data_IF_607319013464
#
_entry.id   IF_607319013464
#
_cell.length_a   1.000
_cell.length_b   1.000
_cell.length_c   1.000
_cell.angle_alpha   90.00
_cell.angle_beta   90.00
_cell.angle_gamma   90.00
#
_symmetry.space_group_name_H-M   'P 1'
#
loop_
_entity.id
_entity.type
_entity.pdbx_description
1 polymer ?
#
# COMPACT_ATOMS: atom_id res chain seq x y z
N UNK A 1 -6.09 -27.23 -1.48
CA UNK A 1 -5.36 -26.98 -2.75
C UNK A 1 -4.68 -25.95 -3.13
N UNK A 2 -3.58 -25.95 -2.84
CA UNK A 2 -2.07 -25.03 -2.41
C UNK A 2 -1.98 -24.78 -3.81
N UNK A 3 -2.74 -23.45 -3.65
CA UNK A 3 -2.66 -22.53 -4.77
C UNK A 3 -1.06 -22.04 -4.88
N UNK A 4 -0.54 -21.82 -6.38
CA UNK A 4 0.77 -21.59 -6.61
C UNK A 4 1.01 -20.23 -6.17
N UNK A 5 2.00 -19.23 -5.54
CA UNK A 5 1.91 -18.07 -4.84
C UNK A 5 2.79 -17.90 -6.12
N UNK A 6 2.34 -16.64 -6.96
CA UNK A 6 3.15 -16.00 -8.42
C UNK A 6 4.14 -15.29 -7.66
N UNK A 7 5.44 -15.34 -8.47
CA UNK A 7 6.70 -14.06 -8.50
C UNK A 7 5.68 -13.02 -7.93
N UNK A 8 5.17 -12.52 -8.20
CA UNK A 8 4.27 -11.24 -8.43
C UNK A 8 3.96 -11.04 -6.83
N UNK A 9 2.59 -12.04 -6.38
CA UNK A 9 2.49 -12.00 -4.72
C UNK A 9 3.54 -12.20 -3.57
N UNK A 10 4.09 -12.98 -4.11
CA UNK A 10 5.41 -13.02 -3.73
C UNK A 10 6.48 -11.62 -2.84
N UNK A 11 6.74 -10.86 -4.07
CA UNK A 11 7.34 -9.49 -3.96
C UNK A 11 5.98 -8.52 -3.24
N UNK A 12 4.54 -8.90 -3.92
CA UNK A 12 3.78 -7.75 -3.13
C UNK A 12 4.05 -8.49 -1.54
N UNK A 13 4.12 -9.47 -1.07
CA UNK A 13 4.45 -9.56 0.56
C UNK A 13 5.51 -9.09 1.31
N UNK A 14 6.63 -9.42 0.62
CA UNK A 14 7.86 -8.62 0.71
C UNK A 14 7.96 -6.89 0.76
N UNK A 15 7.40 -6.78 0.03
CA UNK A 15 7.02 -5.41 -0.10
C UNK A 15 6.40 -4.55 1.27
N UNK A 16 5.21 -5.33 1.30
CA UNK A 16 4.11 -4.30 2.37
C UNK A 16 4.73 -5.49 3.79
N UNK A 17 5.12 -6.25 4.01
CA UNK A 17 6.02 -6.10 5.15
C UNK A 17 6.94 -5.33 5.47
N UNK A 18 8.45 -5.21 4.67
CA UNK A 18 9.42 -4.76 5.00
C UNK A 18 9.16 -2.76 4.66
N UNK A 19 7.50 -2.49 4.16
CA UNK A 19 7.45 -1.44 4.27
C UNK A 19 6.08 -0.98 5.65
N UNK A 20 6.11 -1.84 6.37
CA UNK A 20 5.16 -1.84 7.38
C UNK A 20 5.69 -1.82 8.65
N UNK A 21 6.36 -2.94 8.98
CA UNK A 21 6.87 -3.74 10.08
C UNK A 21 7.91 -2.93 10.85
N UNK A 22 8.66 -2.57 10.05
CA UNK A 22 9.94 -1.60 10.52
C UNK A 22 9.70 -0.27 11.34
N UNK A 23 8.17 0.44 10.71
CA UNK A 23 7.82 1.59 11.14
C UNK A 23 7.13 1.03 12.95
N UNK A 24 6.75 0.16 12.59
CA UNK A 24 6.19 -0.54 14.43
C UNK A 24 6.86 -0.30 15.48
N UNK A 25 8.47 -0.30 15.23
CA UNK A 25 9.69 -0.23 16.09
C UNK A 25 10.06 0.63 16.27
N UNK A 26 10.41 1.91 15.17
CA UNK A 26 11.18 3.16 15.49
C UNK A 26 10.52 4.61 15.69
N UNK A 27 9.29 4.26 15.70
CA UNK A 27 8.17 5.53 16.57
C UNK A 27 7.71 6.13 15.05
N UNK A 28 7.84 5.41 13.97
CA UNK A 28 7.71 6.31 12.66
C UNK A 28 6.45 6.37 12.28
N UNK A 29 5.44 5.48 12.55
CA UNK A 29 4.03 5.37 12.63
C UNK A 29 3.43 6.40 13.57
N UNK A 30 3.95 6.70 15.21
CA UNK A 30 3.36 7.80 16.20
C UNK A 30 3.66 8.95 15.42
N UNK A 31 4.87 9.35 14.95
CA UNK A 31 4.95 10.54 14.80
C UNK A 31 4.68 10.83 13.26
N UNK A 32 4.13 9.87 12.20
CA UNK A 32 3.40 9.95 11.02
C UNK A 32 2.05 10.80 11.75
N UNK A 33 1.45 10.18 12.87
CA UNK A 33 -0.13 10.27 13.15
C UNK A 33 -0.23 11.90 13.35
N UNK A 34 0.81 11.70 14.71
CA UNK A 34 0.97 12.91 16.09
C UNK A 34 1.72 14.18 14.77
N UNK A 35 2.91 14.02 14.56
CA UNK A 35 3.30 15.38 13.67
C UNK A 35 3.30 16.13 12.50
N UNK A 36 2.18 14.46 11.55
CA UNK A 36 1.95 14.97 10.22
C UNK A 36 0.41 15.11 10.45
N UNK A 37 -0.29 14.09 10.07
CA UNK A 37 -1.61 13.58 10.15
C UNK A 37 -2.68 14.62 10.77
N UNK A 38 -2.19 14.91 12.60
CA UNK A 38 -2.60 15.62 12.94
C UNK A 38 -2.66 16.94 12.84
N UNK A 39 -1.61 17.29 11.88
CA UNK A 39 -1.45 19.30 11.63
C UNK A 39 -2.16 19.41 10.37
N UNK A 40 -2.97 18.02 9.74
CA UNK A 40 -3.70 18.11 8.33
C UNK A 40 -5.16 18.39 8.28
N UNK A 41 -5.12 18.34 9.50
CA UNK A 41 -6.94 17.86 9.73
C UNK A 41 -7.49 16.77 10.54
N UNK A 42 -6.57 15.75 10.36
CA UNK A 42 -7.01 14.52 11.52
C UNK A 42 -7.13 14.44 12.65
N UNK A 43 -6.92 15.79 13.65
CA UNK A 43 -6.33 15.69 14.81
C UNK A 43 -8.28 15.58 15.40
N UNK A 44 -8.26 14.81 16.20
CA UNK A 44 -6.88 14.27 17.62
C UNK A 44 -6.77 12.55 16.84
N UNK A 45 -7.48 11.89 16.26
CA UNK A 45 -7.80 10.65 15.38
C UNK A 45 -6.57 10.16 14.29
N UNK A 46 -5.13 11.28 13.64
CA UNK A 46 -4.45 11.26 13.07
C UNK A 46 -3.49 9.52 13.58
N UNK A 47 -3.04 9.10 14.80
CA UNK A 47 -2.29 8.40 15.27
C UNK A 47 -3.46 7.37 15.07
N UNK A 48 -4.48 6.92 15.55
CA UNK A 48 -4.95 5.64 15.15
C UNK A 48 -5.01 5.65 14.03
N UNK A 49 -5.33 6.49 13.02
CA UNK A 49 -5.48 6.47 11.31
C UNK A 49 -4.12 5.96 10.75
N UNK A 50 -3.01 6.53 11.40
CA UNK A 50 -1.86 6.06 11.22
C UNK A 50 -1.37 4.47 11.05
N UNK A 51 -2.05 3.84 11.95
CA UNK A 51 -1.77 2.49 12.53
C UNK A 51 -2.92 1.73 11.90
N UNK A 52 -4.10 2.02 11.89
CA UNK A 52 -5.22 1.69 10.59
C UNK A 52 -4.62 0.92 9.11
N UNK A 53 -3.69 2.62 9.18
CA UNK A 53 -3.19 2.43 7.47
C UNK A 53 -1.80 1.11 7.20
N UNK A 54 -0.87 1.00 8.46
CA UNK A 54 -0.14 0.13 8.55
C UNK A 54 -0.34 -1.18 9.29
N UNK A 55 -1.82 -1.15 9.31
CA UNK A 55 -1.95 -3.11 10.12
C UNK A 55 -2.99 -3.11 8.42
N UNK A 56 -3.02 -2.23 7.62
CA UNK A 56 -4.08 -3.10 6.66
C UNK A 56 -3.44 -3.74 5.61
N UNK A 57 -1.52 -2.95 5.45
CA UNK A 57 -0.88 -3.34 4.76
C UNK A 57 -0.32 -4.45 5.12
N UNK A 58 -0.33 -4.89 6.55
CA UNK A 58 0.15 -6.75 6.83
C UNK A 58 -1.07 -7.33 6.71
N UNK A 59 -2.51 -6.89 7.09
CA UNK A 59 -3.31 -7.51 6.71
C UNK A 59 -3.90 -8.01 5.28
N UNK A 60 -3.54 -6.76 4.13
CA UNK A 60 -2.81 -7.04 2.78
C UNK A 60 -1.79 -8.69 2.67
N UNK A 61 -0.49 -8.35 3.28
CA UNK A 61 0.34 -8.82 3.13
C UNK A 61 -0.10 -10.84 3.09
N UNK A 62 -0.91 -10.90 4.82
CA UNK A 62 -1.64 -11.97 4.93
C UNK A 62 -2.26 -12.68 3.85
N UNK A 63 -3.17 -11.57 3.62
CA UNK A 63 -4.30 -12.60 2.38
C UNK A 63 -4.12 -12.50 1.07
N UNK A 64 -2.55 -12.00 0.50
CA UNK A 64 -2.02 -12.40 -0.76
C UNK A 64 -1.14 -13.66 -0.58
N UNK A 65 -1.06 -14.20 1.02
CA UNK A 65 -0.88 -15.54 0.72
C UNK A 65 -2.14 -16.96 1.02
N UNK A 66 -3.19 -15.82 1.74
CA UNK A 66 -4.20 -17.14 1.76
C UNK A 66 -5.60 -16.66 0.99
N UNK A 67 -5.36 -16.14 0.37
CA UNK A 67 -6.63 -15.17 -0.28
C UNK A 67 -7.82 -15.06 0.27
N UNK A 68 -7.67 -14.99 1.81
CA UNK A 68 -8.65 -14.85 2.69
C UNK A 68 -9.01 -12.99 1.97
N UNK A 69 -10.15 -12.44 1.79
CA UNK A 69 -10.24 -11.57 1.76
C UNK A 69 -9.28 -10.62 1.02
N UNK A 70 -8.94 -10.91 -0.52
CA UNK A 70 -7.59 -10.08 -0.96
C UNK A 70 -8.60 -9.35 -2.01
N UNK A 71 -9.77 -9.39 -2.15
CA UNK A 71 -10.22 -8.35 -3.13
C UNK A 71 -10.45 -6.97 -2.09
N UNK A 72 -11.15 -6.91 -0.99
CA UNK A 72 -11.65 -5.69 -0.20
C UNK A 72 -9.69 -5.15 0.16
N UNK A 73 -9.14 -5.92 0.78
CA UNK A 73 -7.86 -5.33 0.84
C UNK A 73 -7.48 -4.70 0.49
N UNK A 74 -6.93 -5.19 -0.68
CA UNK A 74 -6.50 -4.79 -2.07
C UNK A 74 -7.08 -3.52 -2.46
N UNK A 75 -8.13 -3.08 -2.46
CA UNK A 75 -9.03 -2.32 -2.82
C UNK A 75 -8.73 -1.02 -1.62
N UNK A 76 -8.82 -1.34 -0.08
CA UNK A 76 -8.69 -0.55 0.65
C UNK A 76 -7.03 -0.01 0.68
N UNK A 77 -6.21 -0.70 0.45
CA UNK A 77 -4.85 -0.04 0.16
C UNK A 77 -4.47 0.51 -0.89
N UNK A 78 -5.06 0.38 -2.36
CA UNK A 78 -5.15 1.35 -2.81
C UNK A 78 -5.60 2.43 -3.12
N UNK A 79 -6.96 2.67 -2.29
CA UNK A 79 -7.46 3.96 -1.63
C UNK A 79 -6.61 4.35 -0.92
N UNK A 80 -5.45 4.40 -0.15
CA UNK A 80 -4.45 4.56 0.84
C UNK A 80 -3.22 4.43 -0.21
N UNK A 81 -2.99 3.87 -0.92
CA UNK A 81 -1.90 4.46 -2.17
C UNK A 81 -2.09 6.03 -2.53
N UNK A 82 -3.05 5.62 -3.30
CA UNK A 82 -3.78 7.04 -3.71
C UNK A 82 -3.83 8.41 -2.83
N UNK A 83 -4.20 8.25 -1.67
CA UNK A 83 -4.51 9.42 -0.71
C UNK A 83 -3.08 9.55 -0.61
N UNK A 84 -1.85 8.83 0.02
CA UNK A 84 -0.98 8.91 0.11
C UNK A 84 0.03 9.81 -1.66
N UNK A 85 -0.35 9.63 -2.64
CA UNK A 85 -0.16 10.34 -3.94
C UNK A 85 -0.07 11.57 -3.51
N UNK A 86 -1.39 12.12 -3.46
CA UNK A 86 -1.54 13.55 -3.13
C UNK A 86 -1.47 14.22 -2.06
N UNK A 87 -1.39 13.67 -1.13
CA UNK A 87 -1.13 13.93 0.62
C UNK A 87 0.45 14.08 0.66
N UNK A 88 1.46 13.19 -0.14
CA UNK A 88 2.66 13.33 0.62
C UNK A 88 3.41 13.03 -0.64
N UNK A 89 2.93 12.68 -1.85
CA UNK A 89 3.81 12.24 -2.79
C UNK A 89 4.00 12.99 -4.40
N UNK A 90 2.70 13.68 -4.34
CA UNK A 90 2.47 14.56 -5.81
C UNK A 90 3.50 15.36 -5.49
N UNK A 91 3.89 16.35 -4.48
CA UNK A 91 4.75 17.26 -4.91
C UNK A 91 6.18 17.22 -4.85
N UNK A 92 6.45 15.71 -4.62
CA UNK A 92 8.15 15.68 -5.25
C UNK A 92 8.23 15.05 -6.66
N UNK A 93 6.98 15.11 -7.20
CA UNK A 93 7.17 14.56 -8.55
C UNK A 93 6.60 13.28 -8.84
N UNK A 94 7.77 12.69 -9.91
CA UNK A 94 7.06 11.07 -10.03
C UNK A 94 8.41 10.60 -9.56
N UNK A 95 9.85 10.99 -9.69
CA UNK A 95 11.09 9.56 -9.21
C UNK A 95 11.23 9.19 -7.67
N UNK A 96 11.07 8.02 -7.31
CA UNK A 96 11.98 7.52 -6.00
C UNK A 96 13.31 7.71 -6.27
N UNK A 97 13.57 7.20 -7.30
CA UNK A 97 15.45 7.21 -8.01
C UNK A 97 15.85 7.79 -8.44
N UNK A 98 16.88 8.65 -8.87
CA UNK A 98 17.36 8.87 -10.18
C UNK A 98 17.04 10.83 -10.40
N UNK A 99 15.66 11.05 -11.25
CA UNK A 99 14.99 12.33 -11.50
C UNK A 99 14.60 13.08 -10.45
N UNK A 100 14.58 12.39 -9.11
CA UNK A 100 14.39 12.79 -7.82
C UNK A 100 14.26 11.78 -6.83
N UNK A 101 13.29 12.34 -5.54
CA UNK A 101 13.08 10.84 -4.58
C UNK A 101 11.87 10.98 -3.82
N UNK A 102 11.29 10.55 -3.85
CA UNK A 102 10.09 10.35 -2.74
C UNK A 102 8.87 10.70 -3.59
N UNK A 103 8.75 10.41 -4.72
CA UNK A 103 7.83 10.52 -5.64
C UNK A 103 6.63 9.80 -6.01
N UNK A 104 5.88 10.10 -6.93
CA UNK A 104 4.49 8.94 -6.78
C UNK A 104 5.15 7.21 -7.61
N UNK A 105 5.95 7.27 -8.33
CA UNK A 105 6.22 6.05 -9.02
C UNK A 105 5.69 4.75 -8.26
N UNK A 106 6.36 4.67 -7.54
CA UNK A 106 6.48 3.48 -6.65
C UNK A 106 4.79 2.95 -5.95
N UNK A 107 3.82 4.16 -5.70
CA UNK A 107 2.56 4.45 -5.28
C UNK A 107 1.70 3.84 -6.51
N UNK A 108 1.96 4.52 -7.81
CA UNK A 108 1.63 4.03 -9.30
C UNK A 108 1.53 2.46 -9.22
N UNK A 109 2.99 1.82 -9.58
CA UNK A 109 3.66 0.88 -9.47
C UNK A 109 2.92 -0.87 -8.49
N UNK A 110 2.35 -0.05 -7.35
CA UNK A 110 1.94 -0.57 -6.36
C UNK A 110 0.66 -0.94 -6.51
N UNK A 111 -0.14 -0.09 -7.10
CA UNK A 111 -1.31 0.05 -7.94
C UNK A 111 -1.95 -0.83 -9.07
N UNK A 112 -0.99 -0.43 -9.37
CA UNK A 112 -1.06 -1.58 -11.02
C UNK A 112 -0.89 -3.32 -10.95
N UNK A 113 0.36 -3.42 -9.93
CA UNK A 113 0.18 -4.58 -9.51
C UNK A 113 -0.62 -5.20 -8.59
N UNK A 114 -1.44 -4.33 -7.81
CA UNK A 114 -2.78 -4.93 -6.65
C UNK A 114 -4.06 -5.14 -7.91
N UNK A 115 -4.05 -4.25 -8.46
CA UNK A 115 -4.85 -4.26 -9.75
C UNK A 115 -4.97 -5.67 -10.23
N UNK A 116 -3.62 -6.05 -11.04
CA UNK A 116 -3.62 -7.29 -11.87
C UNK A 116 -3.67 -8.19 -10.69
N UNK A 117 -3.56 -8.55 -9.58
CA UNK A 117 -3.57 -9.64 -8.47
C UNK A 117 -5.51 -9.69 -8.42
N UNK A 118 -6.13 -8.74 -8.34
CA UNK A 118 -7.83 -9.06 -7.89
C UNK A 118 -8.31 -9.06 -9.43
N UNK A 119 -7.58 -8.31 -10.59
CA UNK A 119 -8.39 -8.24 -12.04
C UNK A 119 -7.91 -8.99 -13.50
N UNK A 120 -7.19 -9.92 -12.98
CA UNK A 120 -6.23 -10.88 -14.01
C UNK A 120 -6.88 -10.49 -14.91
N UNK A 121 -8.25 -10.89 -15.42
CA UNK A 121 -8.20 -10.64 -16.74
C UNK A 121 -8.66 -9.35 -17.10
N UNK A 122 -8.78 -7.88 -16.43
CA UNK A 122 -9.45 -6.81 -16.91
C UNK A 122 -8.71 -6.27 -18.27
N UNK A 123 -7.91 -6.78 -18.67
CA UNK A 123 -6.77 -5.66 -20.06
C UNK A 123 -7.64 -6.91 -21.39
N UNK A 124 -7.72 -7.77 -21.22
CA UNK A 124 -7.71 -8.82 -21.98
C UNK A 124 -8.97 -9.16 -21.77
N UNK A 125 -9.81 -9.20 -23.55
CA UNK A 125 -10.99 -9.90 -23.46
C UNK A 125 -11.50 -11.09 -22.63
N UNK A 126 -12.14 -11.37 -22.05
CA UNK A 126 -12.45 -12.78 -21.92
C UNK A 126 -12.57 -13.81 -22.79
N UNK A 127 -11.75 -15.09 -22.98
CA UNK A 127 -11.80 -15.95 -24.06
C UNK A 127 -12.78 -16.42 -24.12
N UNK A 128 -14.18 -16.20 -24.98
CA UNK A 128 -15.29 -16.75 -24.94
C UNK A 128 -15.25 -18.07 -25.56
#
# INVERSE_FOLDING_TARGET
MTKNLSFLRIALVIIFLVHSVPGMFNNGINDFGNMYLNQIGFAPVGLFVAWLVKLSHVALAVSLLTDKFLKPLAIITILILVAGIFMVHLKNGWFVVGGGSNGVEFNFLLIMCLLSVVYPNAILPAKK
#
